data_IF_647415795297
#
_entry.id   IF_647415795297
#
_cell.length_a   1.000
_cell.length_b   1.000
_cell.length_c   1.000
_cell.angle_alpha   90.00
_cell.angle_beta   90.00
_cell.angle_gamma   90.00
#
_symmetry.space_group_name_H-M   'P 1'
#
loop_
_entity.id
_entity.type
_entity.pdbx_description
1 polymer ?
#
# COMPACT_ATOMS: atom_id res chain seq x y z
N UNK A 1 3.95 9.58 -2.14
CA UNK A 1 4.47 8.89 -1.14
C UNK A 1 5.52 7.40 -1.09
N UNK A 2 4.76 6.63 -1.80
CA UNK A 2 6.11 5.46 -2.06
C UNK A 2 7.35 5.90 -2.32
N UNK A 3 7.65 6.74 -3.40
CA UNK A 3 9.27 7.04 -3.28
C UNK A 3 9.78 7.90 -2.00
N UNK A 4 8.90 8.01 -1.28
CA UNK A 4 9.89 9.50 -0.08
C UNK A 4 9.35 7.90 0.94
N UNK A 5 8.59 6.64 0.93
CA UNK A 5 8.92 5.77 2.11
C UNK A 5 10.41 4.61 2.02
N UNK A 6 10.59 4.35 0.69
CA UNK A 6 11.35 4.02 -0.10
C UNK A 6 12.51 4.51 0.19
N UNK A 7 12.82 6.05 0.51
CA UNK A 7 13.76 6.77 0.29
C UNK A 7 13.93 6.54 2.01
N UNK A 8 13.47 6.98 2.57
CA UNK A 8 13.05 6.99 4.65
C UNK A 8 13.80 5.49 4.49
N UNK A 9 13.30 4.28 4.02
CA UNK A 9 13.76 2.45 4.01
C UNK A 9 15.21 2.72 3.50
N UNK A 10 15.66 3.32 2.67
CA UNK A 10 17.53 3.04 2.07
C UNK A 10 18.30 3.70 2.85
N UNK A 11 17.65 4.94 4.03
CA UNK A 11 18.13 5.82 4.64
C UNK A 11 18.52 5.19 6.06
N UNK A 12 16.79 4.46 6.41
CA UNK A 12 17.70 3.91 7.59
C UNK A 12 18.03 2.50 7.63
N UNK A 13 18.26 1.74 6.39
CA UNK A 13 18.97 0.57 5.76
C UNK A 13 20.50 1.12 5.46
N UNK A 14 20.73 1.96 5.13
CA UNK A 14 22.43 2.82 5.03
C UNK A 14 22.68 3.26 6.49
N UNK A 15 22.16 3.71 7.35
CA UNK A 15 22.76 3.93 8.86
C UNK A 15 22.84 2.88 9.06
N UNK A 16 22.05 2.04 9.63
CA UNK A 16 22.01 0.83 9.82
C UNK A 16 23.46 -0.39 9.33
N UNK A 17 23.67 -0.19 8.46
CA UNK A 17 25.00 -0.82 7.63
C UNK A 17 26.15 -0.07 8.07
N UNK A 18 25.99 1.38 7.99
CA UNK A 18 27.08 2.56 8.73
C UNK A 18 27.34 2.19 10.34
N UNK A 19 26.49 1.89 11.15
CA UNK A 19 26.35 1.65 12.27
C UNK A 19 27.25 0.20 12.84
N UNK A 20 26.53 -0.83 11.67
CA UNK A 20 27.02 -1.95 12.13
C UNK A 20 28.73 -2.61 11.66
N UNK A 21 29.69 -1.25 11.04
CA UNK A 21 30.67 -0.89 10.43
C UNK A 21 31.40 -0.26 11.53
N UNK A 22 30.78 0.37 12.77
CA UNK A 22 31.35 0.91 14.19
C UNK A 22 31.77 -0.17 14.73
N UNK A 23 31.61 -1.03 14.97
CA UNK A 23 31.87 -1.88 16.34
C UNK A 23 30.95 -2.32 17.49
N UNK A 24 30.45 -0.96 17.84
CA UNK A 24 29.80 -1.32 18.72
C UNK A 24 28.42 -2.22 18.87
N UNK A 25 28.41 -3.71 19.74
CA UNK A 25 27.77 -4.37 19.95
C UNK A 25 26.54 -4.31 20.24
N UNK A 26 26.03 -2.91 20.84
CA UNK A 26 24.61 -2.54 21.14
C UNK A 26 24.26 -1.08 20.69
N UNK A 27 23.36 -0.68 19.74
CA UNK A 27 22.86 0.31 18.90
C UNK A 27 22.20 0.73 20.00
N UNK A 28 22.32 2.18 19.51
CA UNK A 28 21.04 3.17 21.02
C UNK A 28 20.29 3.97 19.98
N UNK A 29 19.24 4.45 20.60
CA UNK A 29 18.43 5.46 19.80
C UNK A 29 17.79 4.69 18.82
N UNK A 30 17.22 5.30 17.89
CA UNK A 30 16.30 4.24 17.00
C UNK A 30 16.97 3.52 15.62
N UNK A 31 18.32 3.07 15.97
CA UNK A 31 18.53 1.81 15.62
C UNK A 31 18.59 0.85 16.25
N UNK A 32 18.31 0.60 18.09
CA UNK A 32 18.06 0.27 18.68
C UNK A 32 16.39 -0.48 18.38
N UNK A 33 15.88 0.65 18.65
CA UNK A 33 14.35 0.03 17.95
C UNK A 33 14.27 -0.41 17.15
N UNK A 34 14.77 0.23 15.50
CA UNK A 34 14.73 -1.01 14.28
C UNK A 34 14.95 -2.27 14.38
N UNK A 35 16.64 -2.75 15.20
CA UNK A 35 16.93 -3.76 15.69
C UNK A 35 15.97 -4.73 16.04
N UNK A 36 14.85 -4.21 16.96
CA UNK A 36 14.11 -4.75 17.97
C UNK A 36 13.32 -5.17 17.16
N UNK A 37 12.67 -4.47 16.37
CA UNK A 37 11.42 -4.81 15.11
C UNK A 37 12.33 -5.97 14.02
N UNK A 38 13.65 -5.78 13.92
CA UNK A 38 13.74 -7.00 12.80
C UNK A 38 14.34 -8.18 13.78
N UNK A 39 14.70 -8.39 15.14
CA UNK A 39 14.71 -9.40 15.38
C UNK A 39 13.52 -10.16 15.44
N UNK A 40 12.27 -9.15 15.89
CA UNK A 40 10.87 -9.66 16.36
C UNK A 40 10.18 -10.60 15.09
N UNK A 41 10.74 -10.23 13.72
CA UNK A 41 10.45 -10.62 12.50
C UNK A 41 11.07 -11.70 11.97
N UNK A 42 12.40 -11.73 12.57
CA UNK A 42 13.43 -12.62 12.56
C UNK A 42 12.87 -14.29 12.99
N UNK A 43 12.27 -14.02 14.91
CA UNK A 43 12.01 -14.78 15.55
C UNK A 43 10.97 -15.72 14.92
N UNK A 44 9.74 -14.32 14.10
CA UNK A 44 8.48 -15.19 13.74
C UNK A 44 8.89 -16.20 12.75
N UNK A 45 10.02 -15.29 11.58
CA UNK A 45 9.65 -16.16 10.39
C UNK A 45 10.33 -17.81 11.01
N UNK A 46 11.60 -17.68 11.44
CA UNK A 46 12.69 -19.18 12.10
C UNK A 46 11.55 -19.95 12.99
N UNK A 47 10.26 -19.17 13.40
CA UNK A 47 9.58 -19.98 13.86
C UNK A 47 8.65 -20.93 13.35
N UNK A 48 8.00 -20.05 11.83
CA UNK A 48 7.44 -20.37 11.04
C UNK A 48 8.46 -21.23 9.80
N UNK A 49 9.23 -21.10 9.33
CA UNK A 49 10.03 -21.90 8.68
C UNK A 49 11.54 -22.38 8.69
N UNK A 50 11.51 -22.58 9.89
CA UNK A 50 13.00 -23.58 10.20
C UNK A 50 13.96 -23.45 9.36
N UNK A 51 14.70 -24.14 8.88
CA UNK A 51 15.86 -24.44 7.96
C UNK A 51 15.74 -23.59 7.15
N UNK A 52 14.49 -22.91 6.28
CA UNK A 52 14.49 -22.27 5.51
C UNK A 52 13.85 -21.11 5.86
N UNK A 53 14.22 -20.57 7.01
CA UNK A 53 13.93 -19.00 7.93
C UNK A 53 15.24 -18.04 6.61
N UNK A 54 16.35 -18.41 7.40
CA UNK A 54 17.72 -17.37 6.65
C UNK A 54 17.23 -16.95 5.23
N UNK A 55 16.92 -17.79 4.10
CA UNK A 55 16.63 -17.73 2.78
C UNK A 55 15.00 -16.72 2.57
N UNK A 56 14.01 -17.19 3.10
CA UNK A 56 12.86 -16.39 3.52
C UNK A 56 12.65 -14.99 3.74
N UNK A 57 13.05 -14.99 4.96
CA UNK A 57 12.63 -13.80 6.08
C UNK A 57 13.11 -11.93 4.81
N UNK A 58 14.06 -12.20 4.14
CA UNK A 58 14.37 -10.76 3.03
C UNK A 58 13.02 -10.49 2.87
N UNK A 59 11.97 -11.25 2.18
CA UNK A 59 11.16 -10.97 1.31
C UNK A 59 10.06 -10.37 1.99
N UNK A 60 9.56 -11.17 3.26
CA UNK A 60 8.20 -10.76 3.79
C UNK A 60 8.79 -9.72 4.79
N UNK A 61 10.17 -9.47 5.22
CA UNK A 61 10.78 -8.50 6.01
C UNK A 61 10.38 -6.98 5.37
N UNK A 62 11.30 -7.32 3.99
CA UNK A 62 10.96 -6.07 2.84
C UNK A 62 9.40 -5.68 2.69
N UNK A 63 8.28 -6.02 2.46
CA UNK A 63 7.50 -6.26 2.56
C UNK A 63 6.80 -5.77 4.06
N UNK A 64 7.05 -6.02 4.81
CA UNK A 64 6.82 -5.28 6.16
C UNK A 64 6.76 -4.02 6.14
N UNK A 65 8.75 -3.88 6.17
CA UNK A 65 8.82 -2.29 6.42
C UNK A 65 8.96 -1.40 5.03
N UNK A 66 8.25 -2.29 4.23
CA UNK A 66 7.77 -0.97 3.01
C UNK A 66 5.87 -0.57 3.59
N UNK A 67 5.32 -1.33 3.89
CA UNK A 67 3.74 -1.29 4.52
C UNK A 67 3.95 -0.77 5.72
N UNK A 68 4.91 -0.79 6.67
CA UNK A 68 4.75 0.39 7.88
C UNK A 68 5.46 1.32 7.51
N UNK A 69 6.48 1.35 7.21
CA UNK A 69 6.67 2.95 6.47
C UNK A 69 5.80 3.68 6.14
N UNK A 70 5.26 3.33 4.74
CA UNK A 70 4.08 3.40 3.91
C UNK A 70 2.88 4.27 5.01
N UNK A 71 2.64 3.54 5.56
CA UNK A 71 1.53 3.64 6.70
C UNK A 71 2.05 4.66 7.79
N UNK A 72 3.24 4.40 8.69
CA UNK A 72 3.53 5.65 9.38
C UNK A 72 3.87 7.37 8.79
N UNK A 73 4.19 7.12 7.46
CA UNK A 73 4.63 7.97 6.85
C UNK A 73 3.11 9.19 6.74
N UNK A 74 2.30 8.65 6.74
CA UNK A 74 0.66 8.78 5.92
C UNK A 74 -0.06 10.00 7.49
N UNK A 75 0.62 9.24 8.17
CA UNK A 75 -0.26 9.67 9.63
C UNK A 75 0.87 11.16 10.39
N UNK A 76 1.66 11.47 9.74
CA UNK A 76 2.61 13.23 9.63
C UNK A 76 1.30 13.68 9.12
N UNK A 77 1.27 14.95 10.39
CA UNK A 77 0.04 16.19 10.47
C UNK A 77 0.82 16.72 9.28
N UNK A 78 -0.07 17.08 8.03
CA UNK A 78 -0.04 18.18 6.94
C UNK A 78 0.59 17.17 5.73
N UNK A 79 0.75 15.84 5.96
CA UNK A 79 0.59 15.01 4.76
C UNK A 79 0.17 15.52 3.41
N UNK A 80 -1.63 14.94 3.78
CA UNK A 80 -2.46 14.75 3.13
C UNK A 80 -2.88 16.60 2.66
N UNK A 81 -2.78 17.86 3.42
CA UNK A 81 -2.95 18.90 3.40
C UNK A 81 -2.29 19.92 2.56
N UNK A 82 -1.02 19.47 2.32
CA UNK A 82 -0.13 20.38 1.78
C UNK A 82 -0.44 19.67 -0.25
N UNK A 83 -1.13 20.70 -0.98
CA UNK A 83 -1.11 20.69 -2.37
C UNK A 83 -1.33 21.88 -3.25
N UNK A 84 -1.85 21.41 -4.37
CA UNK A 84 -2.26 23.01 -5.28
C UNK A 84 -4.00 22.93 -5.32
N UNK A 85 -4.10 23.84 -5.69
CA UNK A 85 -6.11 24.38 -5.61
C UNK A 85 -6.15 24.27 -6.99
N UNK A 86 -7.80 23.10 -7.19
CA UNK A 86 -8.41 22.70 -8.08
C UNK A 86 -9.56 22.90 -8.23
N UNK A 87 -10.27 23.42 -9.27
CA UNK A 87 -11.30 24.06 -9.34
C UNK A 87 -12.44 23.00 -8.86
N UNK A 88 -13.63 22.81 -8.58
CA UNK A 88 -14.45 21.84 -8.04
C UNK A 88 -15.47 21.93 -9.85
N UNK A 89 -15.74 21.12 -9.88
CA UNK A 89 -17.04 21.39 -11.63
C UNK A 89 -18.38 20.92 -11.09
N UNK A 90 -18.24 19.43 -10.12
CA UNK A 90 -19.14 18.94 -9.51
C UNK A 90 -19.17 19.08 -8.13
N UNK A 91 -20.13 19.65 -7.27
CA UNK A 91 -20.23 19.55 -6.01
C UNK A 91 -19.78 20.40 -4.69
N UNK A 92 -19.50 20.33 -3.56
CA UNK A 92 -19.14 21.71 -2.65
C UNK A 92 -17.48 21.66 -2.81
N UNK A 93 -17.20 22.97 -3.13
CA UNK A 93 -15.59 23.48 -2.88
C UNK A 93 -15.75 24.77 -2.11
N UNK A 94 -14.72 25.07 -1.83
CA UNK A 94 -14.51 25.83 -0.60
C UNK A 94 -13.48 27.21 -1.38
N UNK A 95 -14.30 28.33 -1.34
CA UNK A 95 -13.63 29.54 -1.33
C UNK A 95 -12.34 29.97 -0.74
N UNK A 96 -11.12 30.26 -1.35
CA UNK A 96 -9.51 30.18 -0.75
C UNK A 96 -9.20 31.51 0.01
N UNK A 97 -8.98 31.18 0.86
CA UNK A 97 -8.43 32.52 1.84
C UNK A 97 -6.99 32.47 1.76
N UNK A 98 -6.42 33.49 1.15
CA UNK A 98 -5.20 33.72 1.72
C UNK A 98 -4.81 34.14 3.36
N UNK A 99 -3.41 33.38 3.54
CA UNK A 99 -2.93 33.46 4.75
C UNK A 99 -1.85 34.16 4.78
N UNK A 100 -0.65 33.92 3.93
CA UNK A 100 0.36 34.66 4.03
C UNK A 100 1.14 34.18 2.70
N UNK A 101 2.04 35.44 2.19
CA UNK A 101 3.39 35.09 1.36
C UNK A 101 4.64 34.86 2.13
N UNK A 102 5.21 33.60 1.00
CA UNK A 102 6.14 33.13 1.22
C UNK A 102 7.27 33.77 -0.31
N UNK A 103 7.78 34.78 -0.06
CA UNK A 103 8.02 35.60 -1.53
C UNK A 103 7.22 35.86 -2.27
N UNK A 104 7.35 35.20 -3.89
CA UNK A 104 6.49 34.85 -4.66
C UNK A 104 5.35 33.81 -4.32
N UNK A 105 5.50 33.36 -3.70
CA UNK A 105 4.87 32.39 -3.43
C UNK A 105 3.28 32.63 -2.38
N UNK A 106 1.78 32.78 -3.00
CA UNK A 106 0.84 32.82 -2.10
C UNK A 106 0.08 31.54 -1.36
N UNK A 107 0.74 31.49 0.26
CA UNK A 107 -0.32 30.37 0.73
C UNK A 107 -2.07 30.75 1.16
N UNK A 108 -2.64 29.42 0.37
CA UNK A 108 -4.15 29.47 0.65
C UNK A 108 -4.25 28.42 1.57
N UNK A 109 -5.78 28.66 2.61
CA UNK A 109 -6.16 27.66 2.95
C UNK A 109 -7.68 27.72 2.95
N UNK A 110 -8.33 26.69 2.40
CA UNK A 110 -9.79 26.27 2.40
C UNK A 110 -10.44 26.25 3.30
N UNK A 111 -9.91 25.48 4.59
CA UNK A 111 -10.99 25.54 6.12
C UNK A 111 -11.67 26.39 6.60
N UNK A 112 -10.99 27.87 6.08
CA UNK A 112 -11.74 29.03 6.68
C UNK A 112 -12.17 29.74 5.27
N UNK A 113 -12.64 29.09 4.49
CA UNK A 113 -13.48 29.59 2.87
C UNK A 113 -14.63 29.13 3.29
N UNK A 114 -15.81 29.82 2.87
CA UNK A 114 -17.28 29.58 2.84
C UNK A 114 -17.43 28.77 1.36
N UNK A 115 -18.06 27.42 1.92
CA UNK A 115 -18.30 26.22 1.55
C UNK A 115 -19.52 26.85 -0.07
N UNK A 116 -19.17 26.68 -1.34
CA UNK A 116 -19.75 26.93 -2.42
C UNK A 116 -20.27 25.70 -2.95
N UNK A 117 -21.73 25.73 -3.27
CA UNK A 117 -22.33 24.55 -4.23
C UNK A 117 -22.15 24.79 -5.71
N UNK A 118 -21.02 24.08 -6.04
CA UNK A 118 -21.31 23.91 -7.95
C UNK A 118 -22.56 22.95 -8.21
N UNK A 119 -23.42 23.45 -8.85
CA UNK A 119 -24.47 22.57 -9.29
C UNK A 119 -24.20 21.89 -10.22
N UNK A 120 -24.09 20.53 -11.11
CA UNK A 120 -23.88 20.15 -11.89
C UNK A 120 -24.77 20.86 -13.47
N UNK A 121 -23.69 21.36 -14.05
CA UNK A 121 -24.10 21.92 -15.65
C UNK A 121 -24.69 20.78 -16.51
N UNK A 122 -25.85 20.56 -16.06
CA UNK A 122 -26.69 19.58 -17.67
C UNK A 122 -25.85 19.73 -18.69
N UNK A 123 -25.05 18.86 -18.91
CA UNK A 123 -23.81 18.24 -19.97
C UNK A 123 -24.87 17.95 -21.37
N UNK A 124 -25.16 19.15 -21.80
CA UNK A 124 -25.81 19.94 -22.84
C UNK A 124 -25.30 21.35 -23.62
N UNK A 125 -24.33 21.30 -24.09
CA UNK A 125 -24.01 22.24 -25.63
C UNK A 125 -23.27 21.64 -26.18
N UNK A 126 -23.67 21.36 -27.63
CA UNK A 126 -23.92 21.38 -28.85
C UNK A 126 -22.16 21.77 -29.77
N UNK A 127 -21.56 20.97 -30.14
CA UNK A 127 -20.16 21.49 -30.66
C UNK A 127 -20.53 22.45 -31.73
N UNK A 128 -19.93 23.38 -31.24
CA UNK A 128 -20.18 24.37 -32.77
C UNK A 128 -18.88 25.08 -32.76
N UNK A 129 -17.57 24.53 -33.55
CA UNK A 129 -16.58 24.71 -34.18
C UNK A 129 -16.62 26.71 -34.87
N UNK A 130 -16.06 27.27 -33.92
CA UNK A 130 -15.49 28.22 -34.89
C UNK A 130 -14.09 28.53 -34.85
N UNK A 131 -13.68 28.57 -35.44
CA UNK A 131 -11.58 29.14 -34.97
C UNK A 131 -11.84 30.75 -35.02
N UNK A 132 -11.44 31.60 -34.20
CA UNK A 132 -10.52 32.67 -34.31
C UNK A 132 -9.63 33.00 -33.94
N UNK A 133 -8.16 32.55 -34.56
CA UNK A 133 -6.85 33.25 -33.86
C UNK A 133 -6.91 34.94 -33.51
N UNK A 134 -6.39 34.86 -32.33
CA UNK A 134 -6.13 36.22 -31.64
C UNK A 134 -5.25 36.61 -31.09
N UNK A 135 -3.71 36.38 -31.38
CA UNK A 135 -2.55 36.63 -30.27
C UNK A 135 -2.82 38.03 -29.90
N UNK A 136 -2.73 37.62 -28.84
CA UNK A 136 -2.61 38.79 -27.41
C UNK A 136 -1.80 37.89 -26.31
N UNK A 137 -0.41 38.27 -26.39
CA UNK A 137 0.69 38.55 -24.96
C UNK A 137 0.30 39.26 -23.84
N UNK A 138 -0.83 38.50 -22.96
CA UNK A 138 -1.43 39.21 -21.90
C UNK A 138 -1.35 38.42 -20.87
N UNK A 139 -0.28 38.92 -19.38
CA UNK A 139 -0.15 38.95 -18.39
C UNK A 139 -1.40 37.18 -17.96
N UNK A 140 -0.50 36.14 -17.47
CA UNK A 140 -1.04 35.06 -16.56
C UNK A 140 -1.55 35.45 -15.36
N UNK A 141 -2.54 36.57 -15.35
CA UNK A 141 -3.84 36.69 -13.90
C UNK A 141 -4.33 35.26 -13.80
N UNK A 142 -3.52 34.43 -12.66
CA UNK A 142 -3.89 33.03 -12.41
C UNK A 142 -5.16 33.45 -11.65
N UNK A 143 -6.08 33.65 -12.62
CA UNK A 143 -7.55 33.37 -11.88
C UNK A 143 -7.77 31.88 -10.92
N UNK A 144 -7.71 32.71 -9.59
CA UNK A 144 -8.03 31.70 -8.16
C UNK A 144 -9.18 31.18 -8.28
N UNK A 145 -9.29 29.46 -8.30
CA UNK A 145 -10.58 28.93 -8.59
C UNK A 145 -11.30 29.63 -7.45
N UNK A 146 -13.23 30.00 -7.99
CA UNK A 146 -14.27 30.25 -7.20
C UNK A 146 -14.48 29.02 -5.95
N UNK A 147 -14.77 27.43 -6.29
CA UNK A 147 -14.76 26.42 -5.75
C UNK A 147 -13.73 25.99 -5.74
N UNK A 148 -13.15 25.65 -4.61
CA UNK A 148 -11.68 24.86 -4.87
C UNK A 148 -11.79 23.24 -4.01
N UNK A 149 -11.09 22.75 -4.35
CA UNK A 149 -10.41 21.69 -3.93
C UNK A 149 -8.92 21.35 -3.39
N UNK A 150 -8.56 20.75 -2.27
CA UNK A 150 -6.86 20.45 -2.02
C UNK A 150 -6.61 19.21 -3.01
N UNK A 151 -5.76 19.11 -3.83
CA UNK A 151 -5.35 18.19 -4.37
C UNK A 151 -3.99 17.81 -4.11
N UNK A 152 -3.45 16.64 -3.09
CA UNK A 152 -2.12 16.72 -2.65
C UNK A 152 -1.06 16.55 -3.05
N UNK A 153 0.16 17.03 -3.06
CA UNK A 153 1.07 16.58 -3.44
C UNK A 153 1.84 15.12 -3.21
N UNK A 154 1.74 15.01 -1.70
CA UNK A 154 1.67 13.91 -1.23
C UNK A 154 0.59 13.34 -0.83
N UNK A 155 0.24 11.91 -1.54
CA UNK A 155 -1.01 11.45 -1.47
C UNK A 155 -0.75 9.88 -0.53
N UNK A 156 -1.36 9.45 0.28
CA UNK A 156 -0.49 8.04 1.32
C UNK A 156 -0.11 7.34 -0.33
N UNK A 157 0.46 6.42 -0.27
CA UNK A 157 0.61 5.36 -1.09
C UNK A 157 -0.55 3.83 -1.97
N UNK A 158 -1.05 3.81 -0.48
CA UNK A 158 -1.99 2.24 -0.69
C UNK A 158 -3.43 3.06 -0.75
N UNK A 159 -3.57 4.75 -0.72
CA UNK A 159 -4.98 4.74 -1.30
C UNK A 159 -5.63 4.05 -2.71
N UNK A 160 -4.27 4.26 -3.85
CA UNK A 160 -4.08 3.64 -4.67
C UNK A 160 -4.21 2.35 -5.14
N UNK A 161 -4.89 1.86 -5.70
CA UNK A 161 -4.96 0.35 -6.16
C UNK A 161 -4.03 -0.64 -6.50
N UNK A 162 -3.34 0.45 -7.06
CA UNK A 162 -2.22 -0.38 -7.82
C UNK A 162 -0.90 -0.57 -6.98
N UNK A 163 -0.56 0.22 -5.95
CA UNK A 163 0.41 -0.09 -4.82
C UNK A 163 0.18 -1.63 -4.12
N UNK A 164 -0.91 -1.71 -3.44
CA UNK A 164 -1.18 -3.01 -2.75
C UNK A 164 -1.94 -4.22 -4.04
N UNK A 165 -2.02 -4.15 -4.68
CA UNK A 165 -1.77 -5.33 -5.88
C UNK A 165 -0.77 -5.44 -6.49
N UNK A 166 0.02 -4.48 -6.36
CA UNK A 166 1.50 -5.11 -6.65
C UNK A 166 2.27 -5.33 -5.51
N UNK A 167 2.59 -5.44 -3.99
CA UNK A 167 2.47 -5.92 -3.43
C UNK A 167 1.97 -7.37 -3.35
N UNK A 168 0.84 -7.12 -3.12
CA UNK A 168 0.11 -8.54 -3.18
C UNK A 168 0.27 -9.72 -4.41
N UNK A 169 1.22 -9.17 -5.64
CA UNK A 169 1.63 -10.04 -7.26
C UNK A 169 2.80 -10.33 -6.44
N UNK A 170 4.01 -9.45 -6.03
CA UNK A 170 4.97 -9.84 -5.71
C UNK A 170 5.02 -10.98 -4.41
N UNK A 171 4.24 -11.08 -3.34
CA UNK A 171 4.36 -11.81 -2.25
C UNK A 171 3.92 -13.56 -2.75
N UNK A 172 3.03 -13.43 -3.80
CA UNK A 172 2.19 -14.37 -4.12
C UNK A 172 3.79 -15.24 -5.30
N UNK A 173 3.80 -14.06 -6.38
CA UNK A 173 5.10 -14.71 -7.13
C UNK A 173 6.13 -15.20 -6.61
N UNK A 174 6.87 -14.51 -5.61
CA UNK A 174 8.09 -15.15 -4.28
C UNK A 174 7.63 -16.48 -4.12
N UNK A 175 6.42 -16.69 -3.08
CA UNK A 175 5.95 -18.08 -2.73
C UNK A 175 6.23 -19.19 -3.99
N UNK A 176 5.53 -18.85 -5.37
CA UNK A 176 6.11 -19.54 -6.24
C UNK A 176 7.78 -20.33 -6.30
N UNK A 177 8.03 -18.62 -6.47
CA UNK A 177 9.65 -18.83 -6.73
C UNK A 177 10.16 -19.74 -5.71
N UNK A 178 9.94 -19.22 -4.29
CA UNK A 178 10.77 -20.04 -3.08
C UNK A 178 9.83 -21.66 -3.18
N UNK A 179 8.47 -22.39 -3.52
CA UNK A 179 8.31 -23.45 -4.26
C UNK A 179 8.96 -24.19 -4.66
N UNK A 180 9.28 -23.89 -5.86
CA UNK A 180 9.36 -24.02 -6.95
C UNK A 180 11.18 -24.63 -6.86
N UNK A 181 12.17 -23.38 -5.90
CA UNK A 181 12.99 -23.56 -5.60
C UNK A 181 13.27 -24.35 -4.29
N UNK A 182 12.46 -24.74 -3.32
CA UNK A 182 12.74 -25.78 -2.64
C UNK A 182 12.35 -27.31 -3.06
N UNK A 183 11.37 -27.41 -3.86
CA UNK A 183 10.67 -28.49 -4.45
C UNK A 183 11.04 -29.00 -6.35
N UNK A 184 11.99 -27.79 -6.62
CA UNK A 184 12.27 -28.34 -7.90
C UNK A 184 11.37 -28.44 -9.10
N UNK A 185 10.91 -28.63 -10.48
CA UNK A 185 10.20 -28.60 -11.14
C UNK A 185 9.29 -29.53 -10.52
N UNK A 186 8.94 -30.30 -10.44
CA UNK A 186 7.95 -31.06 -9.72
C UNK A 186 7.17 -29.79 -8.83
N UNK A 187 7.16 -29.11 -8.59
CA UNK A 187 6.33 -28.51 -7.87
C UNK A 187 5.27 -27.81 -8.81
N UNK A 188 5.57 -27.42 -9.79
CA UNK A 188 4.50 -27.29 -10.71
C UNK A 188 3.39 -28.23 -11.29
N UNK A 189 3.66 -29.80 -11.30
CA UNK A 189 2.51 -30.86 -11.15
C UNK A 189 1.73 -30.62 -10.20
N UNK A 190 1.67 -29.87 -9.32
CA UNK A 190 0.38 -29.84 -8.36
C UNK A 190 -0.59 -28.74 -9.03
N UNK A 191 -0.34 -27.89 -9.96
CA UNK A 191 -1.15 -27.65 -11.01
C UNK A 191 -1.92 -27.93 -12.02
N UNK A 192 -0.82 -29.01 -12.26
CA UNK A 192 -1.46 -29.77 -13.67
C UNK A 192 -0.92 -31.54 -13.70
N UNK A 193 -1.68 -32.14 -12.76
CA UNK A 193 -1.46 -33.45 -12.93
C UNK A 193 -1.60 -34.24 -13.46
N UNK A 194 -1.20 -33.70 -15.46
CA UNK A 194 -1.40 -34.15 -16.81
C UNK A 194 -1.00 -35.56 -16.51
N UNK A 195 -0.57 -36.64 -15.61
CA UNK A 195 0.38 -37.83 -16.37
C UNK A 195 -1.21 -38.42 -15.84
N UNK A 196 -1.58 -38.08 -14.35
CA UNK A 196 -2.37 -38.50 -13.33
C UNK A 196 -3.68 -38.62 -14.40
N UNK A 197 -4.02 -37.63 -14.94
CA UNK A 197 -5.32 -37.54 -15.89
C UNK A 197 -5.14 -38.72 -16.37
N UNK A 198 -4.21 -39.09 -17.49
CA UNK A 198 -4.10 -40.05 -18.63
C UNK A 198 -4.40 -41.82 -17.76
N UNK A 199 -3.33 -41.71 -16.19
CA UNK A 199 -3.37 -42.69 -15.97
C UNK A 199 -4.60 -43.41 -15.12
N UNK A 200 -5.05 -42.46 -14.39
CA UNK A 200 -5.67 -42.50 -13.57
C UNK A 200 -7.32 -43.02 -13.33
N UNK A 201 -7.79 -43.00 -14.84
CA UNK A 201 -9.46 -42.90 -14.98
C UNK A 201 -10.08 -41.68 -13.84
N UNK A 202 -10.86 -42.20 -13.55
CA UNK A 202 -12.24 -41.24 -12.22
C UNK A 202 -11.30 -40.54 -11.48
N UNK A 203 -10.38 -41.12 -11.07
CA UNK A 203 -9.77 -40.30 -9.52
C UNK A 203 -8.35 -39.16 -10.22
N UNK A 204 -8.15 -39.85 -11.65
CA UNK A 204 -6.91 -38.71 -12.18
C UNK A 204 -7.88 -37.96 -12.65
N UNK A 205 -8.91 -37.60 -12.60
CA UNK A 205 -9.67 -36.47 -12.70
C UNK A 205 -10.29 -35.68 -11.63
N UNK A 206 -10.14 -36.21 -10.64
CA UNK A 206 -10.30 -35.62 -9.31
C UNK A 206 -9.70 -34.92 -9.08
N UNK A 207 -8.33 -35.76 -9.21
CA UNK A 207 -7.32 -34.79 -8.77
C UNK A 207 -6.71 -33.54 -9.85
N UNK A 208 -6.90 -34.20 -11.00
CA UNK A 208 -6.66 -32.78 -12.14
C UNK A 208 -7.99 -31.81 -11.16
N UNK A 209 -8.74 -31.78 -10.71
CA UNK A 209 -9.76 -30.82 -10.32
C UNK A 209 -9.24 -30.21 -9.47
N UNK A 210 -8.84 -31.29 -8.61
CA UNK A 210 -8.39 -30.60 -7.59
C UNK A 210 -6.97 -29.40 -7.51
N UNK A 211 -6.39 -29.65 -8.50
CA UNK A 211 -4.90 -28.90 -9.35
C UNK A 211 -5.56 -27.60 -9.73
N UNK A 212 -6.46 -27.70 -10.74
CA UNK A 212 -7.52 -26.63 -10.85
C UNK A 212 -7.69 -25.54 -9.65
N UNK A 213 -8.20 -26.12 -9.01
CA UNK A 213 -9.05 -25.17 -8.36
C UNK A 213 -7.63 -24.43 -6.87
N UNK A 214 -6.43 -25.21 -6.96
CA UNK A 214 -5.26 -24.72 -6.69
C UNK A 214 -4.59 -23.71 -6.77
N UNK A 215 -4.96 -23.48 -8.54
CA UNK A 215 -4.45 -22.77 -9.03
C UNK A 215 -5.62 -21.26 -8.69
N UNK A 216 -6.56 -21.56 -8.92
CA UNK A 216 -7.78 -20.36 -8.38
C UNK A 216 -7.71 -19.56 -7.01
N UNK A 217 -7.12 -20.64 -6.20
CA UNK A 217 -6.64 -20.28 -4.83
C UNK A 217 -5.40 -19.33 -5.04
N UNK A 218 -4.71 -19.43 -5.76
CA UNK A 218 -3.38 -18.57 -5.96
C UNK A 218 -3.83 -17.41 -6.64
N UNK A 219 -4.68 -17.22 -7.55
CA UNK A 219 -5.26 -16.11 -7.85
C UNK A 219 -5.75 -15.33 -6.57
N UNK A 220 -6.83 -16.02 -6.25
CA UNK A 220 -8.08 -15.88 -4.64
C UNK A 220 -6.91 -15.16 -3.60
N UNK A 221 -5.54 -15.51 -3.15
CA UNK A 221 -4.69 -15.07 -2.72
C UNK A 221 -3.61 -13.39 -2.69
N UNK A 222 -3.81 -13.32 -4.16
CA UNK A 222 -3.05 -11.92 -5.03
C UNK A 222 -4.65 -10.87 -4.17
N UNK A 223 -5.86 -11.15 -4.73
CA UNK A 223 -6.81 -10.45 -4.10
C UNK A 223 -7.06 -10.02 -2.88
N UNK A 224 -7.32 -10.75 -2.25
CA UNK A 224 -7.42 -11.36 -0.45
C UNK A 224 -6.40 -10.07 -0.22
N UNK A 225 -5.01 -10.33 -0.60
CA UNK A 225 -3.78 -9.39 0.21
C UNK A 225 -4.21 -8.11 -0.31
N UNK A 226 -4.58 -7.84 -1.74
CA UNK A 226 -4.51 -6.15 -2.34
C UNK A 226 -5.59 -6.19 -1.84
N UNK A 227 -6.66 -6.44 -1.65
CA UNK A 227 -8.12 -5.60 -0.94
C UNK A 227 -7.95 -5.72 -0.02
N UNK A 228 -7.02 -6.01 0.98
CA UNK A 228 -7.47 -6.58 2.55
C UNK A 228 -6.33 -4.83 2.53
N UNK A 229 -5.17 -4.57 2.19
CA UNK A 229 -4.40 -3.33 2.04
C UNK A 229 -5.22 -2.09 1.95
N UNK A 230 -5.42 -2.19 0.84
CA UNK A 230 -6.51 -0.97 -0.13
C UNK A 230 -7.60 -0.52 0.83
N UNK A 231 -8.64 -1.71 1.42
CA UNK A 231 -9.64 -1.67 2.06
C UNK A 231 -9.50 -1.40 3.36
N UNK A 232 -8.09 -1.41 4.11
CA UNK A 232 -8.64 -0.92 5.69
C UNK A 232 -8.01 0.74 5.43
N UNK A 233 -7.14 0.98 4.51
CA UNK A 233 -6.61 2.69 3.91
C UNK A 233 -7.77 3.10 3.77
N UNK A 234 -8.18 2.86 2.56
CA UNK A 234 -9.52 3.38 2.29
C UNK A 234 -10.49 3.53 3.00
N UNK A 235 -11.21 2.63 3.75
CA UNK A 235 -12.18 2.42 4.86
C UNK A 235 -11.51 3.83 6.33
N UNK A 236 -10.33 4.18 6.43
CA UNK A 236 -9.71 4.27 7.27
C UNK A 236 -9.54 6.51 6.80
N UNK A 237 -9.52 6.50 5.30
CA UNK A 237 -9.67 7.86 5.07
C UNK A 237 -11.06 8.15 4.82
N UNK A 238 -12.08 7.38 4.26
CA UNK A 238 -13.69 7.55 4.15
C UNK A 238 -14.23 7.66 5.91
N UNK A 239 -13.80 7.35 6.79
CA UNK A 239 -14.10 7.73 7.78
C UNK A 239 -13.48 8.59 8.49
N UNK A 240 -11.98 9.32 8.55
CA UNK A 240 -11.42 10.15 8.74
C UNK A 240 -12.46 11.66 8.32
N UNK A 241 -12.37 11.56 6.73
CA UNK A 241 -13.38 12.37 6.11
C UNK A 241 -14.70 13.02 6.71
N UNK A 242 -15.51 11.57 7.04
CA UNK A 242 -16.59 12.02 6.90
C UNK A 242 -16.97 12.04 8.42
N UNK A 243 -16.25 11.66 9.53
CA UNK A 243 -16.03 11.97 10.58
C UNK A 243 -15.77 13.63 11.31
N UNK A 244 -14.56 13.65 10.28
CA UNK A 244 -13.70 14.98 10.51
C UNK A 244 -14.57 16.30 10.06
N UNK A 245 -15.59 16.05 8.87
CA UNK A 245 -16.37 17.07 9.01
C UNK A 245 -17.25 17.66 9.93
N UNK A 246 -17.97 16.25 10.15
CA UNK A 246 -19.16 16.24 11.40
C UNK A 246 -19.14 16.69 12.97
N UNK A 247 -17.63 16.03 13.42
CA UNK A 247 -17.15 16.68 14.88
C UNK A 247 -15.69 17.38 15.18
N UNK A 248 -16.03 17.98 15.73
CA UNK A 248 -14.49 18.75 16.36
C UNK A 248 -13.78 17.61 16.89
N UNK A 249 -12.15 18.32 16.64
CA UNK A 249 -10.80 18.40 16.92
C UNK A 249 -10.42 16.71 17.54
N UNK A 250 -11.58 16.49 18.76
CA UNK A 250 -11.24 15.36 19.49
C UNK A 250 -11.76 14.06 19.13
N UNK A 251 -12.55 13.94 18.61
CA UNK A 251 -13.03 12.78 17.53
C UNK A 251 -12.05 12.07 16.58
N UNK A 252 -11.78 12.86 15.85
CA UNK A 252 -10.95 12.86 14.21
C UNK A 252 -9.39 12.58 15.22
N UNK A 253 -8.91 13.01 16.21
CA UNK A 253 -7.72 12.65 16.79
C UNK A 253 -7.42 11.72 17.48
N UNK A 254 -8.61 11.09 18.08
CA UNK A 254 -8.83 9.34 18.47
C UNK A 254 -8.94 8.72 17.06
N UNK A 255 -9.39 8.95 16.16
CA UNK A 255 -9.46 8.20 14.67
C UNK A 255 -7.76 8.06 14.43
N UNK A 256 -7.08 9.33 14.40
CA UNK A 256 -5.97 9.37 13.64
C UNK A 256 -4.87 7.70 14.49
N UNK A 257 -5.27 8.07 15.95
CA UNK A 257 -4.61 6.80 17.05
C UNK A 257 -5.09 5.68 16.21
N UNK A 258 -6.35 5.76 16.47
CA UNK A 258 -6.88 4.10 15.43
C UNK A 258 -6.28 3.86 14.07
N UNK A 259 -6.23 4.55 13.36
CA UNK A 259 -5.79 4.37 12.08
C UNK A 259 -4.14 4.48 12.36
N UNK A 260 -3.37 4.46 13.07
CA UNK A 260 -1.97 4.11 13.71
C UNK A 260 -1.55 2.40 13.79
N UNK A 261 -3.00 2.27 15.10
CA UNK A 261 -2.81 1.01 15.54
C UNK A 261 -3.07 -0.26 14.14
N UNK A 262 -4.03 0.05 13.48
CA UNK A 262 -4.39 -0.57 12.01
C UNK A 262 -3.74 -0.62 11.29
N UNK A 263 -2.75 0.34 11.01
CA UNK A 263 -1.30 0.62 10.09
C UNK A 263 -0.98 -0.35 10.31
N UNK A 264 -0.10 -0.46 11.87
CA UNK A 264 0.61 -1.04 12.49
C UNK A 264 0.28 -2.66 12.26
N UNK A 265 -0.88 -3.32 12.67
CA UNK A 265 -1.35 -4.42 12.50
C UNK A 265 -1.37 -5.03 11.21
N UNK A 266 -1.93 -4.23 10.55
CA UNK A 266 -2.44 -4.67 8.56
C UNK A 266 -0.61 -4.82 8.45
N UNK A 267 0.32 -4.27 8.72
CA UNK A 267 1.39 -4.45 8.23
C UNK A 267 2.23 -5.87 9.31
N UNK A 268 2.01 -6.25 9.57
CA UNK A 268 2.10 -7.39 10.43
C UNK A 268 1.25 -8.40 10.01
N UNK A 269 0.41 -8.40 10.01
CA UNK A 269 -1.02 -9.47 9.01
C UNK A 269 -0.35 -9.30 7.94
N UNK A 270 0.17 -8.89 6.94
CA UNK A 270 0.97 -9.19 5.69
C UNK A 270 2.23 -9.78 5.33
N UNK A 271 2.77 -9.56 6.57
CA UNK A 271 3.98 -10.16 7.04
C UNK A 271 3.75 -11.76 6.96
N UNK A 272 2.91 -11.90 8.33
CA UNK A 272 2.76 -13.23 9.09
C UNK A 272 2.16 -14.14 7.71
N UNK A 273 0.86 -13.62 6.76
CA UNK A 273 0.35 -14.36 6.04
C UNK A 273 1.62 -14.53 4.31
N UNK A 274 2.39 -13.31 4.23
CA UNK A 274 3.51 -14.33 3.31
C UNK A 274 4.05 -15.08 4.00
N UNK A 275 4.84 -14.81 5.30
CA UNK A 275 5.37 -15.68 5.78
C UNK A 275 5.13 -17.42 5.90
N UNK A 276 3.73 -17.43 6.25
CA UNK A 276 3.22 -18.85 6.01
C UNK A 276 3.01 -19.58 4.73
N UNK A 277 2.74 -18.16 3.39
CA UNK A 277 2.74 -19.19 2.35
C UNK A 277 3.67 -19.65 1.72
N UNK A 278 4.97 -18.40 2.01
CA UNK A 278 6.04 -18.80 1.22
C UNK A 278 6.89 -19.93 2.03
N UNK A 279 6.62 -20.27 3.38
CA UNK A 279 7.09 -21.55 4.29
C UNK A 279 6.59 -22.88 3.42
N UNK A 280 4.94 -22.59 3.71
CA UNK A 280 4.07 -23.51 3.41
C UNK A 280 4.52 -24.11 2.01
N UNK A 281 5.12 -23.58 0.61
CA UNK A 281 5.25 -23.93 -0.66
C UNK A 281 6.29 -24.40 -0.11
N UNK A 282 7.43 -24.35 0.64
CA UNK A 282 8.53 -25.07 0.37
C UNK A 282 8.72 -26.50 1.62
N UNK A 283 7.45 -26.78 1.89
CA UNK A 283 7.14 -28.37 2.62
C UNK A 283 6.93 -28.90 1.33
N UNK A 284 7.04 -30.34 1.10
CA UNK A 284 7.17 -30.94 0.41
C UNK A 284 5.39 -31.49 0.87
N UNK A 285 4.39 -31.98 0.05
CA UNK A 285 3.20 -32.59 0.40
C UNK A 285 3.32 -34.39 0.55
N UNK A 286 4.26 -34.66 0.18
CA UNK A 286 4.14 -36.09 0.65
C UNK A 286 4.93 -36.31 1.45
N UNK A 287 5.09 -35.67 2.84
CA UNK A 287 5.22 -36.09 4.00
C UNK A 287 4.21 -36.05 5.27
N UNK A 288 3.35 -36.12 4.75
CA UNK A 288 1.51 -36.72 5.36
C UNK A 288 1.19 -37.90 5.44
N UNK A 289 1.73 -38.52 4.60
CA UNK A 289 1.07 -39.68 4.07
C UNK A 289 2.01 -40.86 5.35
N UNK A 290 2.65 -40.70 5.91
CA UNK A 290 3.31 -41.33 7.26
C UNK A 290 3.40 -40.89 8.49
N UNK A 291 2.29 -40.99 9.01
CA UNK A 291 1.92 -40.66 10.13
C UNK A 291 0.38 -41.72 10.31
#
# INVERSE_FOLDING_TARGET
ATLLADLVLILLAWGAYRFSKKGSLVPSGVYNAFETIVEFLWNTVEGAAGKWAKRIFPVPATIFLIIFTANMIKLLPGFESIGYLKQVHEGTGYAPVKLFNIGKLAVYSIDKGLPVEVAAAEAHAEETSTAVESEAHGEESSELCTACEVVPYLRGSATDLNFPFALAVIAVVMTQVYGAWALGPGYFSKFFPVKQLISGGIFGLINFLVGLLELILEFAKILSFGFRLFGNIFAGALLLSIVGALTAVAIPAGLYLFELFFGVIQAYVFFLLATMFISGATVSHHAEEHH
#
